data_IF_406162376838
#
_entry.id   IF_406162376838
#
_cell.length_a   1.000
_cell.length_b   1.000
_cell.length_c   1.000
_cell.angle_alpha   90.00
_cell.angle_beta   90.00
_cell.angle_gamma   90.00
#
_symmetry.space_group_name_H-M   'P 1'
#
loop_
_entity.id
_entity.type
_entity.pdbx_description
1 polymer ?
#
# COMPACT_ATOMS: atom_id res chain seq x y z
N UNK A 1 11.76 -50.31 -2.96
CA UNK A 1 12.04 -50.65 -4.34
C UNK A 1 12.87 -49.69 -4.98
N UNK A 2 13.78 -50.10 -5.74
CA UNK A 2 14.82 -49.43 -6.31
C UNK A 2 14.87 -49.12 -7.70
N UNK A 3 14.75 -47.84 -8.12
CA UNK A 3 14.55 -48.03 -9.56
C UNK A 3 15.59 -47.14 -9.96
N UNK A 4 16.31 -48.28 -10.80
CA UNK A 4 17.80 -48.19 -11.27
C UNK A 4 17.41 -47.46 -12.85
N UNK A 5 17.82 -46.10 -13.31
CA UNK A 5 17.84 -45.89 -14.76
C UNK A 5 18.84 -45.80 -15.44
N UNK A 6 18.63 -46.74 -16.33
CA UNK A 6 19.60 -47.16 -17.37
C UNK A 6 20.08 -46.08 -17.75
N UNK A 7 21.21 -45.84 -18.33
CA UNK A 7 22.14 -44.72 -18.54
C UNK A 7 22.54 -45.45 -20.29
N UNK A 8 21.75 -45.24 -21.60
CA UNK A 8 21.82 -45.62 -22.53
C UNK A 8 23.35 -45.21 -23.42
N UNK A 9 24.17 -46.11 -23.06
CA UNK A 9 25.15 -45.69 -23.83
C UNK A 9 25.36 -45.98 -25.19
N UNK A 10 25.28 -44.77 -26.14
CA UNK A 10 25.60 -44.47 -27.39
C UNK A 10 26.47 -44.53 -27.92
N UNK A 11 27.08 -45.96 -28.25
CA UNK A 11 28.30 -46.76 -28.95
C UNK A 11 28.32 -45.55 -30.36
N UNK A 12 29.09 -44.43 -31.00
CA UNK A 12 29.33 -44.28 -32.30
C UNK A 12 30.64 -44.67 -32.92
N UNK A 13 29.97 -45.79 -33.52
CA UNK A 13 30.64 -46.38 -34.57
C UNK A 13 31.26 -45.13 -35.76
N UNK A 14 32.67 -45.65 -35.65
CA UNK A 14 33.44 -45.21 -36.32
C UNK A 14 33.81 -46.06 -37.13
N UNK A 15 33.04 -45.55 -38.74
CA UNK A 15 33.41 -46.12 -40.39
C UNK A 15 35.62 -45.87 -40.75
N UNK A 16 35.96 -46.56 -40.78
CA UNK A 16 37.24 -46.55 -40.88
C UNK A 16 37.39 -46.11 -42.50
N UNK A 17 37.56 -44.58 -42.75
CA UNK A 17 37.46 -44.19 -44.27
C UNK A 17 38.75 -43.91 -44.23
N UNK A 18 39.40 -44.12 -46.01
CA UNK A 18 40.68 -44.84 -46.56
C UNK A 18 41.51 -42.70 -46.12
N UNK A 19 42.73 -43.69 -45.51
CA UNK A 19 44.02 -42.67 -45.01
C UNK A 19 44.27 -41.35 -46.27
N UNK A 20 43.80 -40.11 -46.22
CA UNK A 20 44.03 -39.15 -46.75
C UNK A 20 45.50 -38.19 -45.60
N UNK A 21 46.16 -38.54 -45.99
CA UNK A 21 47.61 -37.86 -45.32
C UNK A 21 47.23 -36.42 -45.22
N UNK A 22 46.61 -35.72 -44.06
CA UNK A 22 46.55 -34.75 -43.94
C UNK A 22 47.74 -34.26 -42.91
N UNK A 23 48.36 -33.36 -44.31
CA UNK A 23 49.88 -32.53 -43.28
C UNK A 23 49.25 -31.51 -42.05
N UNK A 24 49.31 -31.78 -41.38
CA UNK A 24 49.37 -31.08 -40.01
C UNK A 24 50.03 -29.76 -40.53
N UNK A 25 49.27 -28.53 -40.33
CA UNK A 25 50.11 -27.27 -40.57
C UNK A 25 50.31 -27.00 -39.52
N UNK A 26 51.75 -26.63 -38.52
CA UNK A 26 51.25 -26.12 -36.87
C UNK A 26 50.51 -24.65 -37.16
N UNK A 27 50.27 -24.19 -37.94
CA UNK A 27 49.79 -22.63 -38.15
C UNK A 27 48.33 -23.49 -37.99
N UNK A 28 47.30 -24.14 -38.60
CA UNK A 28 46.25 -24.85 -38.41
C UNK A 28 46.16 -25.21 -37.00
N UNK A 29 46.73 -26.11 -36.56
CA UNK A 29 46.24 -26.20 -35.06
C UNK A 29 46.46 -25.22 -34.03
N UNK A 30 47.30 -24.35 -34.14
CA UNK A 30 47.00 -22.99 -33.35
C UNK A 30 46.01 -22.60 -33.55
N UNK A 31 45.33 -22.04 -34.40
CA UNK A 31 43.83 -21.53 -34.67
C UNK A 31 42.98 -22.81 -34.34
N UNK A 32 42.89 -23.94 -34.48
CA UNK A 32 41.43 -24.71 -33.68
C UNK A 32 42.01 -24.57 -32.49
N UNK A 33 42.77 -25.00 -31.99
CA UNK A 33 43.03 -24.90 -30.67
C UNK A 33 42.47 -23.80 -29.68
N UNK A 34 42.71 -22.09 -30.88
CA UNK A 34 42.59 -21.34 -30.13
C UNK A 34 40.69 -20.62 -30.32
N UNK A 35 40.35 -21.90 -31.45
CA UNK A 35 38.95 -21.75 -31.61
C UNK A 35 38.15 -22.60 -30.94
N UNK A 36 38.52 -23.73 -30.32
CA UNK A 36 38.36 -24.50 -29.02
C UNK A 36 38.27 -23.78 -27.91
N UNK A 37 39.37 -23.11 -27.56
CA UNK A 37 39.29 -22.21 -25.97
C UNK A 37 38.74 -21.26 -25.97
N UNK A 38 38.40 -20.00 -27.43
CA UNK A 38 37.51 -19.16 -27.18
C UNK A 38 35.79 -19.93 -27.23
N UNK A 39 35.95 -21.01 -27.95
CA UNK A 39 34.24 -21.76 -27.47
C UNK A 39 34.15 -22.10 -26.62
N UNK A 40 35.24 -22.56 -25.61
CA UNK A 40 35.00 -23.21 -24.20
C UNK A 40 35.06 -22.56 -23.33
N UNK A 41 35.29 -20.88 -23.25
CA UNK A 41 35.21 -19.59 -22.45
C UNK A 41 33.85 -19.00 -22.79
N UNK A 42 33.54 -19.11 -23.89
CA UNK A 42 31.72 -18.78 -24.02
C UNK A 42 30.47 -19.95 -23.85
N UNK A 43 31.04 -21.27 -23.93
CA UNK A 43 30.29 -21.93 -23.04
C UNK A 43 30.55 -21.73 -21.75
N UNK A 44 31.72 -21.49 -21.04
CA UNK A 44 31.41 -21.35 -19.81
C UNK A 44 31.05 -19.98 -19.24
N UNK A 45 30.80 -19.35 -19.39
CA UNK A 45 30.69 -17.78 -19.72
C UNK A 45 28.91 -17.94 -19.55
N UNK A 46 28.44 -18.62 -20.88
CA UNK A 46 27.16 -19.29 -20.87
C UNK A 46 26.50 -19.51 -19.80
N UNK A 47 26.84 -21.02 -19.52
CA UNK A 47 26.15 -21.66 -18.33
C UNK A 47 26.85 -21.42 -16.80
N UNK A 48 27.40 -20.02 -16.43
CA UNK A 48 27.58 -19.09 -15.48
C UNK A 48 26.43 -18.34 -15.51
N UNK A 49 26.43 -17.62 -16.69
CA UNK A 49 25.00 -16.85 -16.54
C UNK A 49 23.54 -17.44 -16.47
N UNK A 50 23.50 -18.42 -16.77
CA UNK A 50 22.07 -19.15 -16.86
C UNK A 50 22.12 -19.95 -15.84
N UNK A 51 23.32 -20.65 -15.18
CA UNK A 51 23.35 -20.92 -13.92
C UNK A 51 23.18 -19.57 -12.46
N UNK A 52 23.59 -18.43 -12.76
CA UNK A 52 23.30 -17.81 -12.19
C UNK A 52 21.47 -17.25 -12.27
N UNK A 53 21.09 -17.00 -13.52
CA UNK A 53 19.77 -17.11 -13.40
C UNK A 53 18.79 -18.08 -12.93
N UNK A 54 19.56 -19.13 -12.57
CA UNK A 54 18.49 -20.16 -12.34
C UNK A 54 18.49 -19.86 -10.91
N UNK A 55 19.74 -20.06 -10.25
CA UNK A 55 19.92 -19.79 -8.84
C UNK A 55 19.17 -18.18 -8.37
N UNK A 56 19.42 -17.19 -8.77
CA UNK A 56 18.33 -16.08 -8.56
C UNK A 56 16.74 -16.48 -8.85
N UNK A 57 16.56 -17.18 -9.53
CA UNK A 57 14.85 -17.46 -9.72
C UNK A 57 14.38 -18.50 -8.80
N UNK A 58 15.20 -19.67 -8.35
CA UNK A 58 14.82 -19.92 -7.35
C UNK A 58 14.74 -19.74 -6.41
N UNK A 59 15.76 -19.10 -5.37
CA UNK A 59 15.91 -17.66 -4.53
C UNK A 59 14.88 -17.23 -4.49
N UNK A 60 14.60 -16.27 -5.47
CA UNK A 60 13.05 -15.74 -5.70
C UNK A 60 11.83 -16.64 -5.43
N UNK A 61 12.01 -17.78 -5.73
CA UNK A 61 10.47 -18.19 -6.00
C UNK A 61 10.64 -18.89 -3.86
N UNK A 62 11.38 -19.70 -3.45
CA UNK A 62 11.74 -19.49 -2.44
C UNK A 62 11.13 -18.95 -1.29
N UNK A 63 11.79 -17.27 -1.75
CA UNK A 63 11.50 -16.52 -0.59
C UNK A 63 10.10 -16.23 -0.57
N UNK A 64 9.57 -15.83 -1.73
CA UNK A 64 7.75 -15.81 -2.38
C UNK A 64 7.06 -16.49 -1.63
N UNK A 65 7.28 -17.83 -1.69
CA UNK A 65 6.88 -18.83 -1.06
C UNK A 65 6.54 -19.32 0.06
N UNK A 66 7.22 -18.44 1.26
CA UNK A 66 7.20 -18.66 2.13
C UNK A 66 6.11 -17.63 3.43
N UNK A 67 5.89 -18.31 4.01
CA UNK A 67 4.59 -17.66 5.19
C UNK A 67 5.15 -16.68 5.59
N UNK A 68 4.31 -15.26 5.47
CA UNK A 68 4.01 -14.38 5.92
C UNK A 68 4.52 -13.92 7.42
N UNK A 69 4.05 -15.08 7.97
CA UNK A 69 4.28 -15.50 9.71
C UNK A 69 5.81 -15.48 9.95
N UNK A 70 6.23 -16.00 8.64
CA UNK A 70 7.80 -16.75 9.23
C UNK A 70 9.01 -15.18 8.29
N UNK A 71 8.39 -14.68 7.84
CA UNK A 71 9.57 -13.78 7.61
C UNK A 71 9.90 -12.53 8.76
N UNK A 72 9.31 -12.15 9.81
CA UNK A 72 9.68 -11.72 10.73
C UNK A 72 9.68 -12.41 12.10
N UNK A 73 11.44 -12.51 12.26
CA UNK A 73 11.43 -13.78 13.14
C UNK A 73 12.49 -13.25 14.23
N UNK A 74 13.07 -13.65 15.18
CA UNK A 74 13.50 -12.80 16.65
C UNK A 74 14.71 -13.59 16.98
N UNK A 75 15.59 -12.47 16.95
CA UNK A 75 16.95 -12.72 17.61
C UNK A 75 17.38 -13.44 19.08
N UNK A 76 18.30 -13.87 19.36
CA UNK A 76 18.61 -14.68 20.70
C UNK A 76 17.76 -13.44 22.06
N UNK A 77 17.88 -12.37 21.40
CA UNK A 77 17.62 -11.20 22.28
C UNK A 77 16.01 -11.46 22.13
N UNK A 78 15.05 -11.76 21.29
CA UNK A 78 13.70 -11.62 21.15
C UNK A 78 13.54 -10.26 20.66
N UNK A 79 14.18 -9.61 19.30
CA UNK A 79 13.94 -8.77 19.15
C UNK A 79 13.59 -9.11 17.04
N UNK A 80 12.14 -8.45 16.80
CA UNK A 80 12.57 -8.47 15.40
C UNK A 80 13.41 -8.69 14.13
N UNK A 81 13.85 -9.68 13.66
CA UNK A 81 14.65 -9.42 12.36
C UNK A 81 14.19 -9.98 11.33
N UNK A 82 14.67 -9.98 9.95
CA UNK A 82 14.41 -10.18 8.55
C UNK A 82 14.94 -12.11 8.86
N UNK A 83 13.96 -12.88 8.31
CA UNK A 83 14.62 -14.14 8.65
C UNK A 83 15.44 -14.50 7.46
N UNK A 84 16.75 -15.09 8.23
CA UNK A 84 17.97 -15.78 7.30
C UNK A 84 18.13 -16.93 7.49
N UNK A 85 18.38 -17.65 6.27
CA UNK A 85 18.10 -18.99 6.16
C UNK A 85 19.25 -19.27 5.09
N UNK A 86 20.21 -20.17 4.90
CA UNK A 86 21.19 -21.06 4.54
C UNK A 86 20.14 -21.72 3.74
N UNK A 87 20.25 -21.78 2.44
CA UNK A 87 19.75 -22.51 1.20
C UNK A 87 20.76 -23.24 0.48
N UNK A 88 22.00 -23.05 0.80
CA UNK A 88 22.65 -23.92 -0.27
C UNK A 88 22.62 -22.83 -1.91
N UNK A 89 22.37 -21.93 -1.62
CA UNK A 89 22.10 -21.87 -3.10
C UNK A 89 23.38 -20.80 -3.90
N UNK A 90 24.50 -20.73 -3.04
CA UNK A 90 25.35 -20.37 -3.58
C UNK A 90 25.35 -18.68 -3.07
N UNK A 91 26.58 -17.69 -3.72
CA UNK A 91 26.56 -16.23 -2.54
C UNK A 91 26.02 -15.70 -3.61
N UNK A 92 25.24 -15.84 -4.59
CA UNK A 92 24.36 -15.11 -5.64
C UNK A 92 22.95 -15.35 -5.49
N UNK A 93 22.41 -16.66 -5.09
CA UNK A 93 21.33 -17.11 -4.40
C UNK A 93 21.15 -16.56 -3.20
N UNK A 94 21.82 -16.56 -1.91
CA UNK A 94 21.65 -16.26 -0.65
C UNK A 94 21.09 -14.21 -1.08
N UNK A 95 22.26 -14.06 -1.90
CA UNK A 95 22.16 -12.94 -1.50
C UNK A 95 20.55 -12.22 -2.25
N UNK A 96 20.49 -12.87 -3.60
CA UNK A 96 18.82 -12.28 -4.00
C UNK A 96 17.86 -13.38 -3.12
N UNK A 97 17.82 -14.13 -2.34
CA UNK A 97 17.22 -14.97 -1.28
C UNK A 97 16.62 -13.38 0.03
N UNK A 98 17.86 -13.11 0.27
CA UNK A 98 17.78 -12.36 1.65
C UNK A 98 17.12 -11.06 0.90
N UNK A 99 17.87 -10.41 0.28
CA UNK A 99 16.89 -9.01 -0.32
C UNK A 99 15.54 -9.11 -0.75
N UNK A 100 14.70 -9.89 -1.29
CA UNK A 100 13.46 -10.65 -1.05
C UNK A 100 13.01 -11.02 0.07
N UNK A 101 13.30 -11.66 0.86
CA UNK A 101 13.13 -11.70 2.41
C UNK A 101 12.80 -10.31 2.68
N UNK A 102 13.70 -9.49 2.65
CA UNK A 102 14.31 -7.95 3.18
C UNK A 102 13.25 -7.04 2.56
N UNK A 103 12.60 -7.20 1.66
CA UNK A 103 11.41 -6.32 1.01
C UNK A 103 10.05 -6.65 1.18
N UNK A 104 9.80 -8.36 1.57
CA UNK A 104 9.00 -9.11 2.35
C UNK A 104 8.81 -8.36 3.82
N UNK A 105 9.72 -8.56 4.40
CA UNK A 105 9.70 -7.61 5.93
C UNK A 105 9.48 -6.53 6.08
N UNK A 106 9.78 -5.33 5.20
CA UNK A 106 9.23 -3.85 4.77
C UNK A 106 8.32 -4.04 4.91
N UNK A 107 7.26 -5.12 3.48
CA UNK A 107 5.74 -4.99 3.60
C UNK A 107 4.88 -5.75 4.73
N UNK A 108 5.63 -6.47 5.62
CA UNK A 108 4.95 -7.16 6.43
C UNK A 108 4.94 -6.40 8.06
N UNK A 109 5.80 -5.08 8.26
CA UNK A 109 5.83 -3.78 8.67
C UNK A 109 4.86 -2.85 8.47
N UNK A 110 4.51 -2.67 7.20
CA UNK A 110 3.86 -1.84 6.19
C UNK A 110 2.39 -1.87 6.71
N UNK A 111 1.76 -3.34 6.13
CA UNK A 111 0.48 -4.39 7.06
C UNK A 111 0.19 -4.16 8.25
N UNK A 112 1.52 -4.06 9.08
CA UNK A 112 0.98 -4.13 10.48
C UNK A 112 0.84 -2.66 10.83
N UNK A 113 1.54 -2.24 10.51
CA UNK A 113 1.41 -0.48 10.85
C UNK A 113 0.13 -0.05 10.51
N UNK A 114 -0.47 -0.63 9.26
CA UNK A 114 -1.89 0.10 8.60
C UNK A 114 -2.77 -0.09 9.65
N UNK A 115 -2.66 -1.67 9.90
CA UNK A 115 -3.61 -2.12 10.78
C UNK A 115 -3.85 -1.32 12.21
N UNK A 116 -2.94 -0.96 12.76
CA UNK A 116 -2.48 -0.72 14.17
C UNK A 116 -2.77 0.62 13.81
N UNK A 117 -2.48 1.66 13.03
CA UNK A 117 -2.87 2.70 12.39
C UNK A 117 -4.71 3.13 12.63
N UNK A 118 -5.44 2.03 11.68
CA UNK A 118 -6.62 2.23 11.96
C UNK A 118 -7.20 1.60 12.84
N UNK A 119 -7.14 0.54 13.60
CA UNK A 119 -7.26 0.26 14.87
C UNK A 119 -7.83 1.57 15.94
N UNK A 120 -6.32 2.12 16.02
CA UNK A 120 -5.74 3.27 17.20
C UNK A 120 -6.90 4.16 16.43
N UNK A 121 -7.15 4.84 15.12
CA UNK A 121 -7.72 5.87 14.87
C UNK A 121 -9.12 5.47 14.78
N UNK A 122 -9.73 4.35 14.73
CA UNK A 122 -11.27 4.01 15.31
C UNK A 122 -11.02 4.02 16.84
N UNK A 123 -10.53 3.85 17.45
CA UNK A 123 -10.67 3.52 18.98
C UNK A 123 -10.84 5.49 19.41
N UNK A 124 -9.87 6.42 18.68
CA UNK A 124 -9.53 7.41 19.38
C UNK A 124 -10.61 8.51 18.90
N UNK A 125 -11.94 7.76 17.92
CA UNK A 125 -12.82 8.78 17.14
C UNK A 125 -13.89 8.96 18.25
N UNK A 126 -14.45 8.15 19.35
CA UNK A 126 -14.81 9.01 20.66
C UNK A 126 -14.41 9.92 21.84
N UNK A 127 -12.90 9.82 21.86
CA UNK A 127 -12.06 10.90 22.98
C UNK A 127 -12.19 12.42 22.42
N UNK A 128 -12.54 13.33 23.59
CA UNK A 128 -12.62 14.54 23.60
C UNK A 128 -11.62 15.28 22.30
N UNK A 129 -10.41 14.61 22.48
CA UNK A 129 -9.10 15.28 21.09
C UNK A 129 -8.56 14.31 20.68
N UNK A 130 -9.71 13.77 19.34
CA UNK A 130 -9.48 12.60 18.99
C UNK A 130 -8.34 12.41 18.37
N UNK A 131 -7.64 14.04 17.36
CA UNK A 131 -5.96 13.49 16.83
C UNK A 131 -5.30 13.51 17.63
N UNK A 132 -5.20 14.47 18.60
CA UNK A 132 -4.24 14.78 19.99
C UNK A 132 -3.89 12.65 20.29
N UNK A 133 -4.82 12.41 20.55
CA UNK A 133 -4.93 10.96 21.17
C UNK A 133 -4.34 10.06 20.53
N UNK A 134 -4.87 9.68 19.23
CA UNK A 134 -4.33 9.19 17.78
C UNK A 134 -2.69 9.31 17.98
N UNK A 135 -2.25 10.84 17.76
CA UNK A 135 -0.99 10.83 17.57
C UNK A 135 0.09 10.63 18.40
N UNK A 136 -0.74 10.99 19.94
CA UNK A 136 0.06 10.40 21.02
C UNK A 136 0.27 8.17 20.86
N UNK A 137 -1.04 7.64 20.47
CA UNK A 137 -1.22 6.30 20.78
C UNK A 137 -0.31 5.60 19.55
N UNK A 138 -0.42 6.37 18.24
CA UNK A 138 0.71 6.02 17.31
C UNK A 138 2.28 6.13 17.33
N UNK A 139 2.86 6.99 18.24
CA UNK A 139 3.76 7.35 18.36
C UNK A 139 4.20 6.56 19.15
N UNK A 140 3.57 6.40 20.78
CA UNK A 140 4.18 4.81 21.23
C UNK A 140 4.33 3.64 20.85
N UNK A 141 3.00 3.28 19.73
CA UNK A 141 3.65 2.13 19.48
C UNK A 141 4.57 2.22 18.15
N UNK A 142 4.96 2.87 17.60
CA UNK A 142 6.08 3.36 16.27
C UNK A 142 7.32 3.06 17.29
N UNK A 143 7.63 4.07 18.39
CA UNK A 143 8.41 3.96 19.43
C UNK A 143 8.70 2.85 20.01
N UNK A 144 7.76 2.30 20.26
CA UNK A 144 8.15 0.59 21.41
C UNK A 144 8.46 -0.77 20.22
N UNK A 145 7.87 -0.25 18.73
CA UNK A 145 8.61 -1.41 17.98
C UNK A 145 9.64 -1.04 16.55
N UNK A 146 9.95 0.45 16.84
CA UNK A 146 11.08 0.81 16.16
C UNK A 146 12.13 0.35 17.37
N UNK A 147 12.13 0.95 18.73
CA UNK A 147 13.10 0.38 19.62
C UNK A 147 13.70 -1.16 19.63
N UNK A 148 12.75 -2.09 19.29
CA UNK A 148 12.94 -3.24 19.18
C UNK A 148 13.24 -4.05 17.94
N UNK A 149 13.82 -3.18 16.47
CA UNK A 149 14.27 -3.60 15.47
C UNK A 149 15.50 -3.08 15.62
N UNK A 150 16.34 -4.01 15.53
CA UNK A 150 18.19 -4.06 16.01
C UNK A 150 18.59 -3.71 15.12
N UNK A 151 18.33 -3.64 13.71
CA UNK A 151 19.15 -3.04 12.44
C UNK A 151 18.61 -1.75 12.13
N UNK A 152 19.47 -0.70 12.24
CA UNK A 152 19.38 0.59 12.03
C UNK A 152 18.54 1.10 10.70
N UNK A 153 18.65 0.20 9.74
CA UNK A 153 18.07 0.52 8.39
C UNK A 153 16.82 0.28 8.12
N UNK A 154 16.53 -0.97 8.72
CA UNK A 154 14.89 -1.26 8.72
C UNK A 154 14.16 -0.36 10.08
N UNK A 155 14.84 0.31 11.36
CA UNK A 155 14.33 0.53 12.18
C UNK A 155 13.85 2.21 11.26
N UNK A 156 14.81 2.79 10.51
CA UNK A 156 14.63 4.09 9.78
C UNK A 156 13.36 3.70 8.84
N UNK A 157 12.84 2.99 8.36
CA UNK A 157 11.90 2.68 6.99
C UNK A 157 11.01 2.09 8.06
N UNK A 158 10.54 1.39 8.97
CA UNK A 158 9.56 1.19 10.35
C UNK A 158 8.98 2.81 10.47
N UNK A 159 9.91 3.54 11.24
CA UNK A 159 9.71 4.94 11.40
C UNK A 159 9.07 6.11 10.83
N UNK A 160 9.35 5.52 8.95
CA UNK A 160 9.06 6.38 8.28
C UNK A 160 7.88 6.14 7.96
N UNK A 161 7.23 4.66 7.70
CA UNK A 161 5.95 3.79 6.89
C UNK A 161 4.92 4.66 8.40
N UNK A 162 5.59 4.17 9.56
CA UNK A 162 4.57 5.22 10.88
C UNK A 162 4.38 6.26 10.69
N UNK A 163 5.38 7.37 10.17
CA UNK A 163 4.91 8.65 10.63
C UNK A 163 4.10 8.98 8.78
N UNK A 164 4.19 8.24 7.97
CA UNK A 164 3.31 8.97 6.93
C UNK A 164 1.54 8.36 7.10
N UNK A 165 1.64 7.34 8.15
CA UNK A 165 0.36 6.84 8.40
C UNK A 165 -0.27 7.79 9.57
N UNK A 166 0.84 8.17 10.24
CA UNK A 166 0.58 9.04 11.30
C UNK A 166 -0.11 10.59 10.69
N UNK A 167 0.74 10.60 9.37
CA UNK A 167 0.00 11.79 8.69
C UNK A 167 -1.16 11.84 7.85
N UNK A 168 -1.10 10.48 6.99
CA UNK A 168 -2.41 10.41 6.45
C UNK A 168 -3.67 10.53 7.51
N UNK A 169 -3.75 9.34 9.04
CA UNK A 169 -4.81 9.44 9.54
C UNK A 169 -5.31 10.87 10.56
N UNK A 170 -3.89 11.42 10.90
CA UNK A 170 -4.26 13.09 11.18
C UNK A 170 -5.24 13.82 10.13
N UNK A 171 -5.02 13.85 8.69
CA UNK A 171 -5.61 14.54 7.53
C UNK A 171 -6.85 14.15 7.67
N UNK A 172 -7.26 12.55 7.80
CA UNK A 172 -8.62 12.40 8.09
C UNK A 172 -9.59 12.88 8.76
N UNK A 173 -8.56 12.85 10.19
CA UNK A 173 -9.53 13.85 10.99
C UNK A 173 -9.43 14.99 10.79
N UNK A 174 -9.20 15.65 9.95
CA UNK A 174 -9.22 17.33 9.97
C UNK A 174 -10.72 17.25 8.79
N UNK A 175 -10.26 16.68 8.01
CA UNK A 175 -11.40 16.37 6.74
C UNK A 175 -12.79 15.81 7.50
N UNK A 176 -12.88 14.93 8.11
CA UNK A 176 -13.66 14.11 8.60
C UNK A 176 -14.67 15.81 9.90
N UNK A 177 -13.53 15.87 10.92
CA UNK A 177 -14.04 17.49 11.36
C UNK A 177 -14.82 18.77 10.65
N UNK A 178 -14.42 19.17 9.42
CA UNK A 178 -14.98 20.11 8.14
C UNK A 178 -15.75 19.59 7.87
N UNK A 179 -15.85 18.09 7.59
CA UNK A 179 -17.41 17.69 6.78
C UNK A 179 -18.33 17.94 7.93
N UNK A 180 -18.15 17.35 9.21
CA UNK A 180 -19.24 17.32 10.16
C UNK A 180 -19.38 19.31 10.79
N UNK A 181 -18.74 19.64 10.51
CA UNK A 181 -18.94 21.06 10.59
C UNK A 181 -20.02 21.84 9.37
N UNK A 182 -19.45 21.63 8.06
CA UNK A 182 -20.45 21.85 7.19
C UNK A 182 -21.68 21.05 7.39
N UNK A 183 -21.78 19.57 7.76
CA UNK A 183 -23.60 18.84 7.58
C UNK A 183 -24.41 19.58 8.93
N UNK A 184 -23.27 20.17 10.00
CA UNK A 184 -24.26 21.21 11.59
C UNK A 184 -24.18 22.52 10.68
N UNK A 185 -23.59 23.43 9.73
CA UNK A 185 -23.68 24.58 9.38
C UNK A 185 -25.06 24.34 8.68
N UNK A 186 -25.48 23.17 7.88
CA UNK A 186 -26.44 23.50 6.38
C UNK A 186 -27.38 22.51 7.48
N UNK A 187 -27.65 21.68 8.52
CA UNK A 187 -29.22 21.77 9.23
C UNK A 187 -29.00 22.79 10.06
N UNK A 188 -28.47 23.54 10.49
CA UNK A 188 -28.36 24.81 11.12
C UNK A 188 -29.39 25.98 10.36
N UNK A 189 -28.95 25.67 8.98
CA UNK A 189 -29.47 26.61 8.36
C UNK A 189 -30.92 26.69 7.73
N UNK A 190 -30.74 24.88 7.31
CA UNK A 190 -32.49 24.57 7.28
C UNK A 190 -33.49 24.50 7.86
N UNK A 191 -33.25 24.46 9.06
CA UNK A 191 -34.07 24.40 9.99
C UNK A 191 -34.25 26.01 10.09
N UNK A 192 -33.73 26.85 10.19
CA UNK A 192 -33.58 28.31 10.69
C UNK A 192 -35.01 28.92 8.80
N UNK A 193 -34.67 28.03 7.88
CA UNK A 193 -35.64 28.46 6.80
C UNK A 193 -37.02 27.51 7.30
N UNK A 194 -37.04 26.91 7.27
CA UNK A 194 -38.18 25.62 8.18
C UNK A 194 -39.20 26.68 9.12
N UNK A 195 -38.13 27.08 9.99
CA UNK A 195 -39.21 27.71 10.67
C UNK A 195 -39.60 29.04 10.61
N UNK A 196 -38.65 29.75 9.55
CA UNK A 196 -39.59 31.55 8.61
C UNK A 196 -40.87 30.76 7.93
N UNK A 197 -40.63 29.76 7.49
CA UNK A 197 -41.15 29.12 6.21
C UNK A 197 -42.50 28.86 7.46
N UNK A 198 -42.81 28.24 8.39
CA UNK A 198 -43.51 28.15 9.33
C UNK A 198 -44.16 29.76 10.13
N UNK A 199 -43.34 30.22 10.30
CA UNK A 199 -43.81 31.63 11.10
C UNK A 199 -44.52 32.40 9.75
N UNK A 200 -44.05 32.48 8.80
CA UNK A 200 -44.79 33.10 7.18
C UNK A 200 -45.89 32.24 7.55
N UNK A 201 -46.49 30.96 7.33
CA UNK A 201 -47.64 30.33 7.31
C UNK A 201 -48.72 30.38 8.02
N UNK A 202 -48.11 30.64 9.27
CA UNK A 202 -49.37 30.92 10.74
C UNK A 202 -49.14 32.33 10.61
N UNK A 203 -48.58 33.47 10.45
CA UNK A 203 -49.40 34.55 9.84
C UNK A 203 -50.46 34.87 8.83
N UNK A 204 -50.15 34.02 7.97
CA UNK A 204 -51.30 34.32 6.67
C UNK A 204 -52.16 33.26 7.06
N UNK A 205 -52.28 32.52 7.90
CA UNK A 205 -53.62 31.94 8.84
C UNK A 205 -54.13 32.91 9.35
N UNK A 206 -53.28 33.71 10.56
CA UNK A 206 -54.05 34.41 11.94
C UNK A 206 -54.71 35.90 10.94
N UNK A 207 -53.38 36.26 9.89
CA UNK A 207 -53.64 37.68 9.68
C UNK A 207 -54.32 38.15 8.05
N UNK A 208 -53.82 37.23 7.34
CA UNK A 208 -54.30 36.97 5.93
C UNK A 208 -53.28 37.95 5.43
N UNK A 209 -52.80 37.77 3.91
CA UNK A 209 -51.67 37.80 3.40
C UNK A 209 -51.19 39.33 3.19
N UNK A 210 -51.92 40.22 3.06
CA UNK A 210 -51.94 41.42 3.10
C UNK A 210 -51.63 41.78 4.23
N UNK A 211 -51.90 41.61 5.59
CA UNK A 211 -51.32 42.11 6.28
C UNK A 211 -49.88 42.12 6.68
N UNK A 212 -49.68 43.52 7.48
CA UNK A 212 -48.06 44.13 7.42
C UNK A 212 -47.56 43.10 8.48
N UNK A 213 -47.62 42.09 9.28
CA UNK A 213 -46.83 41.11 9.71
C UNK A 213 -46.55 39.90 8.73
N UNK A 214 -47.45 39.62 7.92
CA UNK A 214 -47.25 39.07 6.69
C UNK A 214 -46.10 38.90 6.06
N UNK A 215 -46.06 40.13 6.01
CA UNK A 215 -45.29 41.10 4.96
C UNK A 215 -43.83 40.77 5.28
N UNK A 216 -43.86 41.19 6.40
CA UNK A 216 -42.26 40.68 7.41
C UNK A 216 -41.91 39.93 7.43
N UNK A 217 -43.11 38.64 7.93
CA UNK A 217 -42.26 37.30 7.91
C UNK A 217 -41.97 36.61 6.74
N UNK A 218 -42.69 37.23 5.60
CA UNK A 218 -42.37 37.04 4.00
C UNK A 218 -41.04 37.61 3.89
N UNK A 219 -40.53 38.77 4.19
CA UNK A 219 -39.10 39.58 4.16
C UNK A 219 -38.24 38.37 4.75
N UNK A 220 -38.61 38.14 5.91
CA UNK A 220 -37.64 37.17 6.57
C UNK A 220 -37.17 36.16 5.89
N UNK A 221 -38.42 35.04 5.67
CA UNK A 221 -38.10 33.97 5.00
C UNK A 221 -37.17 34.07 3.69
N UNK A 222 -37.29 35.52 2.51
CA UNK A 222 -36.47 35.38 1.63
C UNK A 222 -35.31 35.56 1.69
N UNK A 223 -35.22 35.91 3.02
CA UNK A 223 -33.70 36.64 3.59
C UNK A 223 -32.83 35.47 3.88
N UNK A 224 -33.54 34.16 4.06
CA UNK A 224 -33.23 33.21 4.86
C UNK A 224 -33.06 32.17 3.98
N UNK A 225 -34.08 32.18 2.76
CA UNK A 225 -33.88 31.49 1.49
C UNK A 225 -32.43 32.37 0.41
N UNK A 226 -32.43 33.40 0.48
CA UNK A 226 -31.20 33.54 -0.23
C UNK A 226 -30.17 34.06 0.29
N UNK A 227 -29.71 33.25 1.47
CA UNK A 227 -28.70 33.01 2.26
C UNK A 227 -27.73 32.47 1.33
N UNK A 228 -26.44 33.34 0.98
CA UNK A 228 -25.22 32.55 0.11
C UNK A 228 -24.56 31.38 0.89
N UNK A 229 -24.61 31.24 2.19
CA UNK A 229 -24.04 29.79 2.66
C UNK A 229 -25.25 28.71 2.78
N UNK A 230 -26.89 28.98 2.67
CA UNK A 230 -27.72 28.24 2.30
C UNK A 230 -27.68 27.83 0.84
N UNK A 231 -27.49 28.54 -0.17
CA UNK A 231 -27.35 28.09 -1.35
C UNK A 231 -26.56 27.70 -1.82
N UNK A 232 -25.21 27.48 -1.24
CA UNK A 232 -24.31 26.52 -1.21
C UNK A 232 -23.86 24.96 -0.85
N UNK A 233 -24.68 25.11 0.31
CA UNK A 233 -24.23 24.10 1.09
C UNK A 233 -25.78 22.87 1.07
N UNK A 234 -27.25 23.64 1.09
CA UNK A 234 -28.37 23.03 0.52
C UNK A 234 -28.32 22.62 -0.50
N UNK A 235 -28.83 21.36 -0.72
CA UNK A 235 -29.13 20.72 -2.09
C UNK A 235 -30.05 21.37 -2.93
N UNK A 236 -30.08 21.01 -3.89
CA UNK A 236 -31.27 21.94 -5.37
C UNK A 236 -32.49 21.40 -5.25
N UNK A 237 -32.61 19.89 -4.30
CA UNK A 237 -33.71 19.05 -4.13
C UNK A 237 -34.19 19.62 -2.68
N UNK A 238 -33.31 20.07 -1.83
CA UNK A 238 -33.82 20.48 -0.15
C UNK A 238 -34.44 21.52 -0.51
N UNK A 239 -33.77 22.78 -1.34
CA UNK A 239 -33.69 24.22 -1.42
C UNK A 239 -35.46 24.07 -2.62
N UNK A 240 -36.08 23.05 -3.14
CA UNK A 240 -37.24 23.20 -3.72
C UNK A 240 -37.93 22.51 -3.16
N UNK A 241 -38.01 21.59 -2.36
CA UNK A 241 -38.73 21.10 -0.94
C UNK A 241 -39.51 22.07 -0.22
N UNK A 242 -38.44 22.60 0.65
CA UNK A 242 -38.95 23.58 1.49
C UNK A 242 -39.60 24.76 0.42
N UNK A 243 -38.97 25.19 -0.59
CA UNK A 243 -40.19 26.47 -0.68
C UNK A 243 -41.48 25.76 -1.48
N UNK A 244 -41.78 24.50 -2.05
CA UNK A 244 -42.31 23.97 -2.30
C UNK A 244 -43.51 24.17 -0.97
N UNK A 245 -43.09 23.66 0.13
CA UNK A 245 -43.73 23.52 1.19
C UNK A 245 -44.22 25.38 1.80
N UNK A 246 -43.37 26.03 1.35
CA UNK A 246 -43.98 27.57 1.76
C UNK A 246 -44.71 28.37 0.28
N UNK A 247 -44.95 27.69 -0.49
CA UNK A 247 -45.77 27.82 -1.27
C UNK A 247 -47.54 27.47 -0.92
N UNK A 248 -48.10 29.14 -1.06
CA UNK A 248 -49.81 29.44 -0.71
C UNK A 248 -50.57 29.34 -2.06
#
# INVERSE_FOLDING_TARGET
MSANRFIKKSTVSVRNSPTSTFRFNAASGKRFANEIEQQGNILQKTALVEGEKIAKKNAKEIAMGLDSSKIITTDDEGKPIALQMDLGLGSIGRETFQSAIDQRYVQEWDKKLKLKANEIYNSSLLEEHPNAVFKTRMSTFIEEHVNSVEDSFYNGIVKNIGSEYQAEYSQKYQINKVQRQIQDITLTKTEAVEEAGRAYLDSVRSFGINHPRTIEQKQFLETRQNDPLYERLASPAERLTIKNQNKI
#
